data_IF_951336223877
#
_entry.id   IF_951336223877
#
_cell.length_a   1.000
_cell.length_b   1.000
_cell.length_c   1.000
_cell.angle_alpha   90.00
_cell.angle_beta   90.00
_cell.angle_gamma   90.00
#
_symmetry.space_group_name_H-M   'P 1'
#
loop_
_entity.id
_entity.type
_entity.pdbx_description
1 polymer ?
#
# COMPACT_ATOMS: atom_id res chain seq x y z
N UNK A 1 -2.10 -25.81 14.21
CA UNK A 1 -1.91 -25.18 13.33
C UNK A 1 -2.72 -24.60 12.81
N UNK A 2 -3.37 -23.20 12.69
CA UNK A 2 -4.43 -22.52 11.85
C UNK A 2 -3.46 -22.11 11.11
N UNK A 3 -4.21 -22.40 9.96
CA UNK A 3 -3.76 -21.33 8.41
C UNK A 3 -4.53 -20.56 7.98
N UNK A 4 -4.22 -19.78 7.12
CA UNK A 4 -5.30 -18.78 5.83
C UNK A 4 -5.66 -19.69 4.96
N UNK A 5 -4.38 -20.82 4.53
CA UNK A 5 -4.81 -21.52 3.52
C UNK A 5 -6.27 -22.27 3.90
N UNK A 6 -5.87 -22.50 5.11
CA UNK A 6 -7.38 -23.33 5.36
C UNK A 6 -8.56 -23.05 5.35
N UNK A 7 -9.19 -21.98 4.83
CA UNK A 7 -9.92 -21.21 4.22
C UNK A 7 -10.28 -20.60 3.38
N UNK A 8 -8.51 -19.91 2.91
CA UNK A 8 -8.84 -19.63 1.07
C UNK A 8 -9.72 -19.83 -0.17
N UNK A 9 -10.03 -21.11 -0.20
CA UNK A 9 -10.57 -22.04 -1.20
C UNK A 9 -11.70 -22.44 -0.73
N UNK A 10 -12.58 -21.80 0.32
CA UNK A 10 -13.86 -22.29 1.06
C UNK A 10 -15.29 -21.82 -0.05
N UNK A 11 -15.10 -20.86 -1.21
CA UNK A 11 -15.94 -20.07 -1.89
C UNK A 11 -16.48 -19.15 -0.45
N UNK A 12 -16.04 -18.77 0.32
CA UNK A 12 -17.05 -17.95 1.02
C UNK A 12 -15.79 -15.76 0.70
N UNK A 13 -16.57 -14.93 0.83
CA UNK A 13 -16.25 -13.77 0.65
C UNK A 13 -14.77 -13.71 2.05
N UNK A 14 -14.17 -12.38 1.71
CA UNK A 14 -12.84 -12.23 1.97
C UNK A 14 -13.56 -12.31 3.43
N UNK A 15 -14.10 -11.10 3.73
CA UNK A 15 -14.52 -10.92 4.99
C UNK A 15 -15.11 -11.44 6.08
N UNK A 16 -15.95 -12.61 5.71
CA UNK A 16 -16.14 -13.98 6.34
C UNK A 16 -15.23 -14.72 7.04
N UNK A 17 -13.56 -15.14 5.63
CA UNK A 17 -13.33 -15.71 5.87
C UNK A 17 -11.96 -15.25 6.79
N UNK A 18 -12.20 -13.86 6.90
CA UNK A 18 -11.26 -12.70 7.60
C UNK A 18 -11.57 -12.81 9.06
N UNK A 19 -13.04 -12.97 9.19
CA UNK A 19 -13.74 -13.44 11.03
C UNK A 19 -13.08 -14.92 10.81
N UNK A 20 -13.51 -15.77 10.66
CA UNK A 20 -13.20 -17.29 11.14
C UNK A 20 -11.65 -17.28 11.23
N UNK A 21 -10.98 -17.31 10.20
CA UNK A 21 -9.96 -16.92 10.81
C UNK A 21 -8.98 -16.49 11.82
N UNK A 22 -9.70 -14.84 11.55
CA UNK A 22 -9.22 -14.21 13.33
C UNK A 22 -9.80 -14.64 14.71
N UNK A 23 -10.89 -15.20 14.53
CA UNK A 23 -11.53 -16.04 15.91
C UNK A 23 -10.99 -17.07 15.86
N UNK A 24 -10.88 -18.24 15.07
CA UNK A 24 -10.35 -19.43 15.25
C UNK A 24 -8.72 -19.37 15.93
N UNK A 25 -7.95 -18.61 14.99
CA UNK A 25 -6.70 -18.29 15.50
C UNK A 25 -6.65 -17.34 16.61
N UNK A 26 -7.58 -16.64 17.49
CA UNK A 26 -7.79 -15.96 18.49
C UNK A 26 -7.71 -17.68 19.72
N UNK A 27 -8.78 -18.36 19.37
CA UNK A 27 -9.32 -19.07 20.27
C UNK A 27 -8.04 -19.99 20.42
N UNK A 28 -7.42 -20.50 19.28
CA UNK A 28 -5.85 -21.73 19.50
C UNK A 28 -4.92 -20.52 20.01
N UNK A 29 -4.37 -19.68 20.12
CA UNK A 29 -3.64 -18.58 20.55
C UNK A 29 -3.98 -18.39 21.90
N UNK A 30 -4.92 -18.33 22.49
CA UNK A 30 -5.51 -18.24 23.93
C UNK A 30 -5.05 -19.46 24.99
N UNK A 31 -6.02 -20.67 23.96
CA UNK A 31 -5.23 -21.70 24.90
C UNK A 31 -3.88 -22.49 24.75
N UNK A 32 -3.27 -22.40 23.47
CA UNK A 32 -1.61 -22.37 23.65
C UNK A 32 -0.83 -20.85 24.44
N UNK A 33 -1.37 -20.12 24.99
CA UNK A 33 -0.90 -18.68 25.52
C UNK A 33 0.64 -18.05 24.05
N UNK A 34 -0.07 -18.64 23.00
CA UNK A 34 0.93 -18.10 22.08
C UNK A 34 0.52 -16.64 21.76
N UNK A 35 1.66 -15.27 22.16
CA UNK A 35 1.73 -14.10 21.78
C UNK A 35 1.24 -13.91 20.65
N UNK A 36 2.24 -14.74 19.80
CA UNK A 36 2.71 -14.22 18.52
C UNK A 36 1.41 -14.43 17.64
N UNK A 37 0.43 -15.30 17.73
CA UNK A 37 -0.67 -15.41 17.46
C UNK A 37 -1.53 -14.65 17.81
N UNK A 38 -1.92 -14.16 19.25
CA UNK A 38 -2.72 -13.30 19.35
C UNK A 38 -2.50 -11.92 18.55
N UNK A 39 -1.43 -10.98 18.77
CA UNK A 39 -1.35 -10.32 17.93
C UNK A 39 -1.60 -10.70 16.77
N UNK A 40 -1.37 -11.35 15.53
CA UNK A 40 -1.47 -11.60 14.43
C UNK A 40 -3.27 -11.24 14.38
N UNK A 41 -4.24 -12.49 15.56
CA UNK A 41 -5.71 -12.73 15.19
C UNK A 41 -5.97 -10.79 15.60
N UNK A 42 -5.50 -10.06 16.01
CA UNK A 42 -6.12 -8.64 16.52
C UNK A 42 -5.42 -7.82 15.01
N UNK A 43 -4.57 -8.26 14.85
CA UNK A 43 -4.09 -7.23 13.39
C UNK A 43 -5.16 -7.58 12.25
N UNK A 44 -5.60 -9.01 12.29
CA UNK A 44 -6.49 -9.39 10.83
C UNK A 44 -7.80 -8.80 11.72
N UNK A 45 -8.30 -8.56 12.68
CA UNK A 45 -9.44 -8.18 13.39
C UNK A 45 -9.56 -5.87 12.92
N UNK A 46 -7.77 -5.62 12.93
CA UNK A 46 -8.12 -4.31 12.64
C UNK A 46 -8.82 -4.41 11.02
N UNK A 47 -8.06 -5.44 10.11
CA UNK A 47 -7.75 -5.61 9.16
C UNK A 47 -9.47 -5.56 8.09
N UNK A 48 -10.53 -6.07 8.95
CA UNK A 48 -11.84 -6.90 9.17
C UNK A 48 -12.89 -5.41 9.37
N UNK A 49 -12.81 -4.69 10.46
CA UNK A 49 -12.61 -3.49 10.68
C UNK A 49 -12.65 -2.33 9.83
N UNK A 50 -11.84 -2.16 9.08
CA UNK A 50 -11.33 -1.51 8.28
C UNK A 50 -11.82 -1.92 6.38
N UNK A 51 -12.49 -2.96 6.13
CA UNK A 51 -13.45 -3.84 5.09
C UNK A 51 -14.40 -3.71 5.41
N UNK A 52 -14.96 -3.43 6.46
CA UNK A 52 -16.30 -2.96 7.15
C UNK A 52 -17.04 -2.17 7.01
N UNK A 53 -15.71 -1.22 7.11
CA UNK A 53 -16.02 0.76 7.37
C UNK A 53 -16.00 1.22 5.68
N UNK A 54 -16.71 0.50 4.45
CA UNK A 54 -16.36 0.95 3.16
C UNK A 54 -16.88 2.78 2.97
N UNK A 55 -17.53 3.45 4.24
CA UNK A 55 -17.90 4.28 3.68
C UNK A 55 -16.73 5.23 3.99
N UNK A 56 -15.59 4.86 5.13
CA UNK A 56 -14.56 5.66 4.63
C UNK A 56 -13.48 5.73 3.98
N UNK A 57 -13.26 4.80 3.36
CA UNK A 57 -12.95 4.52 2.09
C UNK A 57 -13.34 5.36 0.71
N UNK A 58 -14.47 5.55 0.84
CA UNK A 58 -15.76 6.21 0.17
C UNK A 58 -14.83 8.16 0.29
N UNK A 59 -15.67 8.09 1.47
CA UNK A 59 -14.99 9.85 1.53
C UNK A 59 -13.68 10.24 1.62
N UNK A 60 -12.61 9.12 1.94
CA UNK A 60 -11.56 9.33 1.76
C UNK A 60 -10.83 9.71 0.16
N UNK A 61 -11.54 9.19 -0.64
CA UNK A 61 -11.50 9.05 -2.06
C UNK A 61 -12.11 10.52 -2.64
N UNK A 62 -13.36 10.52 -2.37
CA UNK A 62 -14.34 12.27 -2.04
C UNK A 62 -12.94 13.30 -1.91
N UNK A 63 -12.56 13.50 -0.76
CA UNK A 63 -11.38 13.92 -0.13
C UNK A 63 -10.55 14.64 -1.36
N UNK A 64 -9.84 12.87 -1.69
CA UNK A 64 -8.65 12.92 -2.57
C UNK A 64 -8.74 13.30 -3.82
N UNK A 65 -10.48 13.01 -4.35
CA UNK A 65 -10.93 13.79 -5.64
C UNK A 65 -10.93 15.09 -5.78
N UNK A 66 -11.50 15.60 -5.09
CA UNK A 66 -11.54 17.05 -5.25
C UNK A 66 -9.76 18.39 -5.31
N UNK A 67 -9.23 17.45 -5.24
CA UNK A 67 -7.95 17.84 -5.47
C UNK A 67 -7.66 17.57 -6.96
N UNK A 68 -8.52 17.36 -7.58
CA UNK A 68 -7.70 16.37 -9.04
C UNK A 68 -8.78 17.38 -9.41
N UNK A 69 -9.81 17.70 -9.12
CA UNK A 69 -11.14 18.59 -9.21
C UNK A 69 -10.10 20.08 -9.85
N UNK A 70 -9.68 20.53 -8.57
CA UNK A 70 -8.62 22.02 -8.76
C UNK A 70 -7.99 21.60 -9.54
N UNK A 71 -7.34 20.52 -9.75
CA UNK A 71 -5.99 20.34 -10.61
C UNK A 71 -6.46 20.52 -12.07
N UNK A 72 -7.63 19.88 -12.49
CA UNK A 72 -8.03 19.68 -13.57
C UNK A 72 -8.45 21.14 -14.21
N UNK A 73 -9.23 22.08 -13.32
CA UNK A 73 -9.67 23.54 -13.84
C UNK A 73 -8.31 24.14 -14.22
N UNK A 74 -6.86 24.38 -13.16
CA UNK A 74 -5.79 24.59 -13.53
C UNK A 74 -4.86 24.43 -14.65
N UNK A 75 -4.98 22.71 -14.99
CA UNK A 75 -4.55 22.30 -16.09
C UNK A 75 -5.27 21.73 -16.94
N UNK A 76 -6.02 22.09 -17.46
CA UNK A 76 -7.28 21.86 -18.40
C UNK A 76 -6.85 20.80 -19.48
N UNK A 77 -5.50 20.56 -19.78
CA UNK A 77 -4.50 20.37 -20.74
C UNK A 77 -4.16 18.75 -20.31
N UNK A 78 -4.56 18.37 -18.79
CA UNK A 78 -4.06 17.62 -18.22
C UNK A 78 -5.28 15.84 -18.21
N UNK A 79 -4.68 15.34 -18.44
CA UNK A 79 -5.88 14.23 -18.24
C UNK A 79 -5.79 13.34 -16.91
N UNK A 80 -6.83 13.07 -16.20
CA UNK A 80 -5.70 12.55 -14.52
C UNK A 80 -6.62 11.08 -14.27
N UNK A 81 -5.73 10.19 -14.23
CA UNK A 81 -6.57 8.97 -13.72
C UNK A 81 -6.26 8.52 -12.28
N UNK A 82 -7.57 8.32 -11.36
CA UNK A 82 -7.00 7.69 -9.88
C UNK A 82 -7.59 6.59 -9.63
N UNK A 83 -6.94 5.92 -9.26
CA UNK A 83 -7.10 4.62 -8.68
C UNK A 83 -6.66 4.35 -6.89
N UNK A 84 -8.02 3.48 -6.26
CA UNK A 84 -7.82 2.89 -5.41
C UNK A 84 -7.61 1.89 -4.99
N UNK A 85 -7.02 1.04 -4.05
CA UNK A 85 -6.51 0.39 -3.44
C UNK A 85 -6.01 -0.41 -2.32
N UNK A 86 -6.71 -1.05 -1.61
CA UNK A 86 -6.40 -2.38 0.10
C UNK A 86 -5.75 -3.23 -0.78
N UNK A 87 -4.59 -3.40 -0.07
CA UNK A 87 -3.37 -4.58 0.13
C UNK A 87 -4.51 -5.77 -0.01
N UNK A 88 -3.67 -6.84 -0.85
CA UNK A 88 -4.63 -8.12 -0.70
C UNK A 88 -4.37 -8.52 0.60
N UNK A 89 -4.88 -9.70 0.85
CA UNK A 89 -5.13 -10.34 2.50
C UNK A 89 -3.64 -10.94 2.29
N UNK A 90 -2.99 -12.28 1.17
CA UNK A 90 -2.26 -12.49 1.43
C UNK A 90 -0.86 -11.87 1.64
N UNK A 91 -0.46 -10.33 0.43
CA UNK A 91 0.31 -9.20 1.10
C UNK A 91 0.42 -9.01 2.13
N UNK A 92 -0.49 -8.72 3.03
CA UNK A 92 -1.00 -8.58 4.47
C UNK A 92 -0.45 -9.49 5.07
N UNK A 93 -1.04 -10.67 5.10
CA UNK A 93 0.30 -11.61 6.23
C UNK A 93 1.29 -11.57 5.49
N UNK A 94 1.86 -11.61 4.94
CA UNK A 94 3.60 -11.62 4.32
C UNK A 94 4.30 -10.51 5.05
N UNK A 95 3.47 -9.34 4.83
CA UNK A 95 3.82 -7.83 5.84
C UNK A 95 3.60 -8.28 7.12
N UNK A 96 2.56 -9.11 7.59
CA UNK A 96 3.05 -9.04 8.98
C UNK A 96 4.09 -10.10 9.81
N UNK A 97 4.09 -11.26 9.11
CA UNK A 97 5.37 -11.81 9.54
C UNK A 97 6.46 -11.59 8.94
N UNK A 98 6.43 -10.70 8.31
CA UNK A 98 7.61 -10.14 7.76
C UNK A 98 8.53 -8.72 8.69
N UNK A 99 7.68 -8.05 9.60
CA UNK A 99 7.62 -6.83 10.05
C UNK A 99 7.10 -7.15 11.54
N UNK A 100 6.18 -7.88 12.14
CA UNK A 100 5.96 -8.29 12.81
C UNK A 100 6.31 -8.98 14.19
N UNK A 101 6.20 -10.67 13.23
CA UNK A 101 6.76 -11.73 13.59
C UNK A 101 7.80 -11.52 14.03
N UNK A 102 9.14 -11.01 13.31
CA UNK A 102 10.66 -10.61 13.42
C UNK A 102 10.49 -9.67 14.36
N UNK A 103 9.93 -8.99 14.63
CA UNK A 103 9.70 -8.32 15.38
C UNK A 103 9.80 -8.36 17.10
N UNK A 104 8.70 -9.70 17.62
CA UNK A 104 8.34 -10.40 18.15
C UNK A 104 9.39 -10.80 18.68
N UNK A 105 10.31 -12.01 17.71
CA UNK A 105 11.19 -12.80 17.85
C UNK A 105 12.77 -11.73 18.38
N UNK A 106 12.63 -10.92 17.57
CA UNK A 106 14.21 -10.03 17.63
C UNK A 106 14.11 -9.57 19.35
N UNK A 107 12.97 -9.21 19.64
CA UNK A 107 12.80 -8.55 20.95
C UNK A 107 12.89 -9.61 21.74
N UNK A 108 12.26 -10.69 22.03
CA UNK A 108 12.24 -12.23 22.86
C UNK A 108 13.40 -12.22 22.70
N UNK A 109 14.34 -12.78 21.75
CA UNK A 109 15.82 -12.66 21.65
C UNK A 109 16.65 -11.94 22.46
N UNK A 110 16.55 -11.06 22.37
CA UNK A 110 17.52 -9.88 22.89
C UNK A 110 17.41 -9.74 24.52
N UNK A 111 15.23 -9.58 25.14
CA UNK A 111 15.31 -9.63 26.25
C UNK A 111 15.22 -10.31 26.80
N UNK A 112 14.75 -11.83 26.46
CA UNK A 112 14.10 -12.89 27.20
C UNK A 112 12.63 -13.38 27.59
N UNK A 113 11.89 -11.45 26.92
CA UNK A 113 10.63 -11.52 27.36
C UNK A 113 10.05 -11.30 26.19
N UNK A 114 8.57 -11.28 25.96
CA UNK A 114 7.92 -11.22 24.85
C UNK A 114 7.62 -9.38 24.90
N UNK A 115 7.82 -8.95 24.10
CA UNK A 115 7.33 -7.16 23.83
C UNK A 115 5.48 -6.84 24.24
N UNK A 116 5.62 -5.81 24.75
CA UNK A 116 4.11 -5.46 25.46
C UNK A 116 3.13 -5.46 24.73
N UNK A 117 2.02 -5.64 24.77
CA UNK A 117 0.93 -5.21 24.13
C UNK A 117 0.69 -3.54 23.38
N UNK A 118 1.35 -2.69 24.26
CA UNK A 118 1.54 -1.25 23.31
C UNK A 118 2.83 -1.21 22.77
N UNK A 119 4.16 -1.88 22.89
CA UNK A 119 4.69 -2.00 21.78
C UNK A 119 4.54 -2.70 20.52
N UNK A 120 3.55 -3.82 20.09
CA UNK A 120 3.14 -4.31 19.66
C UNK A 120 2.31 -3.43 18.72
N UNK A 121 1.59 -3.00 19.23
CA UNK A 121 0.19 -1.63 18.71
C UNK A 121 1.42 -1.02 17.91
N UNK A 122 2.55 -0.36 18.35
CA UNK A 122 3.28 0.60 18.16
C UNK A 122 3.69 0.25 16.71
N UNK A 123 4.02 -0.95 16.78
CA UNK A 123 4.71 -1.87 15.47
C UNK A 123 3.77 -1.51 14.66
N UNK A 124 2.53 -1.76 15.03
CA UNK A 124 1.10 -2.28 13.71
C UNK A 124 1.02 -0.71 13.25
N UNK A 125 1.23 -0.19 14.15
CA UNK A 125 0.41 1.46 13.41
C UNK A 125 1.68 1.58 12.88
N UNK A 126 3.07 1.63 12.50
CA UNK A 126 3.87 1.69 11.37
C UNK A 126 3.21 0.98 9.90
N UNK A 127 2.01 0.31 9.75
CA UNK A 127 2.03 -0.35 8.63
C UNK A 127 1.02 0.73 8.06
N UNK A 128 1.49 1.61 6.81
CA UNK A 128 1.58 2.74 6.64
C UNK A 128 0.78 2.45 4.91
N UNK A 129 0.79 1.37 4.43
CA UNK A 129 0.16 0.82 2.67
C UNK A 129 -0.81 -0.07 2.41
N UNK A 130 -1.86 -0.37 4.13
CA UNK A 130 -2.52 -1.13 3.37
C UNK A 130 -3.84 -0.32 2.79
N UNK A 131 -3.68 0.87 2.58
CA UNK A 131 -4.81 1.60 2.13
C UNK A 131 -3.45 2.75 0.91
N UNK A 132 -3.82 2.64 -0.19
CA UNK A 132 -3.33 3.37 -1.42
C UNK A 132 -4.15 3.63 -2.49
N UNK A 133 -3.91 4.96 -2.54
CA UNK A 133 -4.27 5.63 -3.96
C UNK A 133 -2.88 6.00 -5.36
N UNK A 134 -3.50 5.91 -6.10
CA UNK A 134 -2.58 6.27 -7.16
C UNK A 134 -3.13 7.62 -8.50
N UNK A 135 -2.41 8.51 -8.60
CA UNK A 135 -2.23 9.38 -9.24
C UNK A 135 -1.55 9.49 -10.16
N UNK A 136 -2.50 9.27 -11.62
CA UNK A 136 -1.82 9.54 -12.86
C UNK A 136 -1.97 10.40 -13.80
N UNK A 137 -1.12 11.43 -14.04
CA UNK A 137 -1.14 12.34 -14.90
C UNK A 137 -0.79 11.89 -16.31
N UNK A 138 -1.25 12.25 -17.42
CA UNK A 138 -0.79 12.61 -18.61
C UNK A 138 -1.14 13.81 -19.70
N UNK A 139 -0.45 13.97 -20.87
CA UNK A 139 -1.15 15.10 -21.63
C UNK A 139 -1.61 14.55 -22.70
N UNK A 140 -2.81 14.83 -23.06
CA UNK A 140 -3.03 13.93 -24.28
C UNK A 140 -2.62 14.78 -25.83
N UNK A 141 -2.60 14.03 -26.74
CA UNK A 141 -2.12 14.03 -27.73
C UNK A 141 -2.37 15.71 -28.65
N UNK A 142 -2.93 16.02 -28.55
CA UNK A 142 -4.15 17.11 -28.94
C UNK A 142 -3.35 18.08 -28.28
N UNK A 143 -2.85 18.41 -26.90
CA UNK A 143 -2.23 19.30 -26.43
C UNK A 143 -0.61 19.24 -26.19
N UNK A 144 -0.23 18.26 -27.00
CA UNK A 144 1.51 18.19 -27.32
C UNK A 144 1.57 18.80 -28.66
N UNK A 145 2.58 19.38 -28.21
CA UNK A 145 3.72 20.26 -29.39
C UNK A 145 4.50 19.73 -30.56
N UNK A 146 5.34 18.75 -29.41
CA UNK A 146 5.70 17.10 -30.12
C UNK A 146 5.93 16.21 -28.64
N UNK A 147 5.90 15.43 -29.52
CA UNK A 147 6.00 13.70 -28.77
C UNK A 147 7.26 13.47 -27.89
N UNK A 148 8.21 14.18 -28.39
CA UNK A 148 9.97 14.41 -27.56
C UNK A 148 9.97 14.78 -26.86
N UNK A 149 9.18 15.64 -26.41
CA UNK A 149 8.95 16.99 -25.20
C UNK A 149 8.19 16.02 -23.99
N UNK A 150 7.52 14.88 -24.68
CA UNK A 150 6.30 14.59 -23.44
C UNK A 150 6.60 14.08 -22.40
N UNK A 151 7.64 13.27 -22.12
CA UNK A 151 7.90 12.92 -20.55
C UNK A 151 9.17 14.28 -19.99
N UNK A 152 9.21 15.21 -20.33
CA UNK A 152 10.13 16.02 -19.66
C UNK A 152 8.46 17.17 -19.06
N UNK A 153 7.67 17.36 -19.80
CA UNK A 153 6.94 18.39 -19.99
C UNK A 153 5.99 17.61 -18.50
N UNK A 154 5.36 16.09 -18.79
CA UNK A 154 4.88 15.59 -18.03
C UNK A 154 5.42 15.64 -16.94
N UNK A 155 6.49 15.44 -16.32
CA UNK A 155 7.67 15.47 -15.14
C UNK A 155 7.23 16.70 -14.41
N UNK A 156 7.52 17.92 -15.42
CA UNK A 156 7.50 19.32 -15.16
C UNK A 156 5.84 19.05 -14.29
N UNK A 157 5.13 19.06 -14.49
CA UNK A 157 3.81 19.25 -13.81
C UNK A 157 3.29 18.66 -13.14
N UNK A 158 4.00 17.09 -12.81
CA UNK A 158 3.90 16.14 -11.62
C UNK A 158 3.97 16.52 -10.84
N UNK A 159 5.59 17.23 -10.65
CA UNK A 159 5.93 18.03 -9.20
C UNK A 159 5.58 19.32 -9.25
N UNK A 160 4.70 20.01 -10.11
CA UNK A 160 4.03 21.32 -9.86
C UNK A 160 3.29 21.04 -8.76
N UNK A 161 2.20 19.85 -9.52
CA UNK A 161 1.26 19.32 -8.63
C UNK A 161 1.62 18.54 -7.24
N UNK A 162 2.65 17.88 -7.02
CA UNK A 162 2.87 17.44 -6.04
C UNK A 162 3.50 18.67 -4.78
N UNK A 163 4.06 19.83 -5.67
CA UNK A 163 4.21 20.88 -4.87
C UNK A 163 2.76 21.72 -3.81
N UNK A 164 1.72 21.09 -4.25
CA UNK A 164 0.61 21.43 -4.04
C UNK A 164 0.07 20.71 -2.82
N UNK A 165 0.00 19.55 -3.48
CA UNK A 165 -0.63 18.11 -2.93
C UNK A 165 -0.50 17.95 -1.17
N UNK A 166 0.51 18.16 -0.43
CA UNK A 166 0.51 18.74 1.16
C UNK A 166 -0.25 19.20 2.11
N UNK A 167 -0.13 20.71 1.11
CA UNK A 167 -1.08 21.68 1.76
C UNK A 167 -2.63 21.39 1.65
N UNK A 168 -2.73 20.88 0.90
CA UNK A 168 -4.41 20.63 0.26
C UNK A 168 -4.78 19.47 0.89
N UNK A 169 -4.22 18.61 1.36
CA UNK A 169 -4.41 17.04 1.91
C UNK A 169 -4.34 17.61 3.64
N UNK A 170 -3.65 18.57 3.47
CA UNK A 170 -3.44 19.39 5.64
C UNK A 170 -5.23 19.80 5.69
N UNK A 171 -5.42 20.89 4.65
CA UNK A 171 -7.04 21.37 4.16
C UNK A 171 -8.18 20.42 4.62
N UNK A 172 -7.82 19.03 3.83
CA UNK A 172 -9.10 17.73 3.73
C UNK A 172 -9.04 17.28 5.12
N UNK A 173 -8.02 17.24 5.71
CA UNK A 173 -8.26 16.36 7.14
C UNK A 173 -6.98 15.34 7.09
N UNK A 174 -6.21 15.60 6.23
CA UNK A 174 -4.95 14.38 5.89
C UNK A 174 -4.08 15.20 6.92
N UNK A 175 -3.38 14.40 7.56
CA UNK A 175 -1.80 15.05 7.98
C UNK A 175 -0.99 14.07 7.31
N UNK A 176 -0.04 14.78 6.24
CA UNK A 176 1.30 14.00 5.78
C UNK A 176 2.34 14.03 6.72
N UNK A 177 3.01 13.13 6.49
CA UNK A 177 4.31 12.70 7.32
C UNK A 177 5.10 12.65 6.47
N UNK A 178 6.16 13.07 7.53
CA UNK A 178 7.61 13.00 7.08
C UNK A 178 8.19 11.72 7.02
N UNK A 179 8.95 11.86 6.03
CA UNK A 179 9.74 10.31 6.18
C UNK A 179 10.77 10.29 6.83
N UNK A 180 11.13 10.93 7.64
CA UNK A 180 12.16 10.70 8.16
C UNK A 180 14.13 10.50 7.60
N UNK A 181 13.81 10.85 6.01
CA UNK A 181 15.13 10.20 5.40
C UNK A 181 15.84 10.95 5.55
N UNK A 182 17.40 10.67 5.55
CA UNK A 182 18.64 11.92 5.54
C UNK A 182 19.70 11.54 4.21
N UNK A 183 19.94 12.43 3.59
CA UNK A 183 20.94 12.15 2.50
C UNK A 183 20.23 11.80 0.98
N UNK A 184 18.69 11.75 1.34
CA UNK A 184 18.22 11.52 -0.14
C UNK A 184 18.31 12.73 -1.50
N UNK A 185 18.28 12.63 -1.95
CA UNK A 185 18.55 13.49 -3.37
C UNK A 185 17.04 13.39 -3.80
N UNK A 186 16.82 15.08 -4.05
CA UNK A 186 15.39 15.47 -4.64
C UNK A 186 15.57 15.88 -5.65
N UNK A 187 14.84 16.21 -6.92
CA UNK A 187 14.32 17.07 -8.11
C UNK A 187 14.44 18.22 -7.51
N UNK A 188 15.50 19.26 -8.58
CA UNK A 188 14.92 20.73 -8.31
C UNK A 188 13.96 21.10 -8.43
N UNK A 189 13.14 20.52 -9.28
CA UNK A 189 11.61 21.26 -9.01
C UNK A 189 10.76 20.95 -8.06
N UNK A 190 11.14 20.30 -7.25
CA UNK A 190 10.35 19.56 -5.80
C UNK A 190 10.72 21.25 -4.87
N UNK A 191 9.99 21.73 -3.90
CA UNK A 191 10.14 22.39 -2.98
C UNK A 191 10.87 22.40 -1.75
N UNK A 192 11.68 23.36 -1.42
CA UNK A 192 12.25 22.68 -0.35
C UNK A 192 11.15 22.42 0.81
N UNK A 193 10.13 22.85 0.78
CA UNK A 193 9.28 22.78 1.93
C UNK A 193 8.55 21.34 2.15
N UNK A 194 8.01 20.78 0.79
CA UNK A 194 7.60 19.91 0.85
C UNK A 194 8.12 18.62 0.64
N UNK A 195 9.66 18.60 0.28
CA UNK A 195 10.64 17.44 0.31
C UNK A 195 10.46 16.23 1.42
N UNK A 196 10.56 17.06 2.94
CA UNK A 196 10.51 16.03 3.44
C UNK A 196 9.26 15.01 3.66
N UNK A 197 8.38 15.20 2.95
CA UNK A 197 7.10 13.96 2.71
C UNK A 197 7.13 13.23 2.03
N UNK A 198 7.71 13.25 0.56
CA UNK A 198 8.41 12.51 -0.16
C UNK A 198 9.10 11.47 -0.35
N UNK A 199 8.83 10.61 -0.74
CA UNK A 199 9.89 9.91 -1.15
C UNK A 199 9.71 9.66 -2.81
N UNK A 200 10.81 10.27 -3.00
CA UNK A 200 11.00 11.02 -4.60
C UNK A 200 12.05 9.70 -5.64
N UNK A 201 11.17 8.65 -5.59
CA UNK A 201 11.65 7.90 -6.27
C UNK A 201 11.73 7.97 -8.17
N UNK A 202 11.81 9.16 -8.50
CA UNK A 202 12.11 9.91 -9.60
C UNK A 202 13.98 9.91 -9.72
N UNK A 203 13.79 10.45 -8.37
CA UNK A 203 14.86 11.55 -8.40
C UNK A 203 15.86 9.93 -7.99
N UNK A 204 15.81 9.06 -7.15
CA UNK A 204 16.49 8.24 -6.50
C UNK A 204 15.46 6.80 -6.89
N UNK A 205 16.04 6.23 -8.31
CA UNK A 205 15.36 5.58 -9.35
C UNK A 205 15.66 3.94 -8.23
N UNK A 206 14.71 2.74 -8.15
CA UNK A 206 14.68 2.00 -7.59
C UNK A 206 15.35 1.35 -8.92
N UNK A 207 15.97 -0.25 -7.93
CA UNK A 207 15.80 -1.43 -8.89
C UNK A 207 14.97 -1.68 -10.03
N UNK A 208 15.21 -2.14 -11.20
CA UNK A 208 14.61 -2.03 -12.04
C UNK A 208 13.84 -0.89 -12.80
N UNK A 209 14.54 0.50 -12.54
CA UNK A 209 13.91 1.53 -12.95
C UNK A 209 12.63 2.20 -12.69
N UNK A 210 11.88 1.52 -11.86
CA UNK A 210 10.46 1.96 -11.01
C UNK A 210 10.68 3.48 -10.72
N UNK A 211 9.94 4.43 -11.01
CA UNK A 211 9.45 5.63 -10.52
C UNK A 211 8.03 5.75 -10.15
N UNK A 212 8.58 6.85 -9.11
CA UNK A 212 6.93 7.60 -8.88
C UNK A 212 7.50 8.44 -7.96
N UNK A 213 6.52 9.45 -7.22
CA UNK A 213 6.70 10.41 -6.32
C UNK A 213 5.68 9.60 -4.75
N UNK A 214 6.41 9.36 -3.77
CA UNK A 214 5.10 8.77 -2.84
C UNK A 214 5.03 9.90 -1.47
N UNK A 215 3.92 10.22 -1.50
CA UNK A 215 4.07 10.71 0.32
C UNK A 215 2.98 9.43 1.06
N UNK A 216 2.82 9.61 2.34
CA UNK A 216 2.30 8.93 3.64
C UNK A 216 1.60 10.14 4.30
N UNK A 217 0.33 9.59 4.18
CA UNK A 217 -0.56 10.75 5.13
C UNK A 217 -0.96 10.01 5.91
N UNK A 218 -1.61 10.61 7.33
CA UNK A 218 -2.55 9.74 8.39
C UNK A 218 -4.19 10.79 7.93
N UNK A 219 -5.38 9.61 7.99
CA UNK A 219 -6.33 10.32 7.56
C UNK A 219 -6.71 10.50 9.20
N UNK A 220 -7.04 11.78 9.44
CA UNK A 220 -7.92 11.93 10.84
C UNK A 220 -9.17 11.50 11.06
N UNK A 221 -9.56 11.49 10.16
CA UNK A 221 -11.20 11.05 9.63
C UNK A 221 -11.40 9.04 10.12
N UNK A 222 -10.56 8.71 9.35
CA UNK A 222 -10.86 7.46 9.31
C UNK A 222 -9.60 6.60 10.02
N UNK A 223 -8.51 7.47 11.06
CA UNK A 223 -7.54 6.79 11.40
C UNK A 223 -6.70 5.74 11.34
N UNK A 224 -6.72 5.87 10.50
CA UNK A 224 -5.22 5.47 9.44
C UNK A 224 -4.91 6.03 8.49
N UNK A 225 -3.28 5.28 8.25
CA UNK A 225 -2.53 5.84 7.68
C UNK A 225 -2.63 5.34 5.69
N UNK A 226 -2.61 6.03 4.83
CA UNK A 226 -2.52 6.34 3.72
C UNK A 226 -1.83 6.46 2.50
N UNK A 227 -1.08 5.81 1.62
CA UNK A 227 -0.32 6.15 0.53
C UNK A 227 -0.78 6.56 -0.91
N UNK A 228 -0.11 8.01 -0.66
CA UNK A 228 -0.50 8.25 -2.37
C UNK A 228 0.92 8.35 -3.35
N UNK A 229 0.31 8.01 -4.64
CA UNK A 229 1.68 7.79 -5.33
C UNK A 229 1.18 8.73 -6.96
N UNK A 230 1.96 9.41 -6.94
CA UNK A 230 2.14 10.10 -8.41
C UNK A 230 2.78 9.93 -9.02
N UNK A 231 2.40 10.08 -10.09
CA UNK A 231 2.77 9.08 -11.84
C UNK A 231 2.64 9.56 -12.65
N UNK A 232 3.44 9.64 -13.94
CA UNK A 232 2.99 10.30 -15.09
C UNK A 232 2.59 8.95 -15.73
N UNK A 233 1.94 8.60 -17.03
CA UNK A 233 1.26 7.85 -17.70
C UNK A 233 2.13 6.52 -17.86
N UNK A 234 3.35 7.21 -18.69
CA UNK A 234 4.78 6.37 -18.68
C UNK A 234 5.14 5.57 -17.66
N UNK A 235 5.51 6.06 -16.27
CA UNK A 235 5.84 5.27 -15.11
C UNK A 235 4.38 4.50 -14.68
N UNK A 236 3.10 4.98 -15.14
CA UNK A 236 2.42 3.48 -14.02
C UNK A 236 1.96 2.79 -15.01
N UNK A 237 2.11 2.88 -16.59
CA UNK A 237 2.08 1.66 -17.43
C UNK A 237 3.25 0.83 -17.13
N UNK A 238 4.32 1.48 -16.61
CA UNK A 238 6.09 0.52 -16.44
C UNK A 238 5.95 -0.18 -15.44
N UNK A 239 5.17 0.32 -14.34
CA UNK A 239 4.86 -0.43 -13.35
C UNK A 239 3.77 -1.48 -13.25
N UNK A 240 2.91 -1.56 -13.79
CA UNK A 240 1.89 -2.60 -14.02
C UNK A 240 2.49 -3.14 -14.88
N UNK A 241 3.10 -2.96 -16.47
CA UNK A 241 3.39 -3.94 -17.06
C UNK A 241 4.58 -4.27 -17.41
N UNK A 242 5.20 -3.84 -17.35
CA UNK A 242 6.54 -3.39 -17.32
C UNK A 242 7.74 -4.53 -16.67
N UNK A 243 8.98 -4.44 -16.55
CA UNK A 243 9.50 -5.11 -15.70
C UNK A 243 9.61 -4.95 -14.32
N UNK A 244 9.28 -4.12 -13.68
CA UNK A 244 8.81 -3.14 -13.01
C UNK A 244 7.63 -3.79 -11.77
N UNK A 245 6.63 -4.50 -12.87
CA UNK A 245 5.52 -5.15 -12.41
C UNK A 245 5.59 -5.92 -11.20
N UNK A 246 4.54 -6.08 -10.51
CA UNK A 246 4.24 -6.76 -9.21
C UNK A 246 4.54 -7.79 -9.34
N UNK A 247 4.65 -9.04 -10.52
CA UNK A 247 4.99 -10.10 -10.31
C UNK A 247 6.55 -10.22 -10.60
N UNK A 248 7.64 -9.46 -11.14
CA UNK A 248 8.98 -9.81 -11.20
C UNK A 248 9.36 -9.24 -9.45
N UNK A 249 8.84 -7.91 -8.82
CA UNK A 249 9.29 -7.71 -7.84
C UNK A 249 8.68 -8.60 -6.57
N UNK A 250 8.03 -9.07 -6.53
CA UNK A 250 7.65 -10.66 -5.97
C UNK A 250 8.54 -11.21 -5.99
N UNK A 251 8.93 -12.16 -6.68
CA UNK A 251 9.74 -13.06 -7.03
C UNK A 251 10.97 -12.96 -6.57
N UNK A 252 11.90 -11.35 -6.63
CA UNK A 252 12.90 -10.92 -6.28
C UNK A 252 12.87 -10.64 -4.68
N UNK A 253 11.87 -10.17 -4.30
CA UNK A 253 11.20 -9.91 -2.91
C UNK A 253 11.19 -11.80 -1.77
N UNK A 254 10.74 -12.51 -2.40
CA UNK A 254 11.09 -14.05 -2.38
C UNK A 254 12.36 -14.61 -1.85
N UNK A 255 13.28 -14.40 -3.17
CA UNK A 255 14.42 -14.45 -3.22
C UNK A 255 15.06 -13.92 -2.35
N UNK A 256 15.16 -12.41 -2.07
CA UNK A 256 15.69 -11.45 -0.88
C UNK A 256 15.15 -12.27 0.44
N UNK A 257 13.92 -12.30 1.07
CA UNK A 257 13.68 -13.11 1.77
C UNK A 257 14.00 -14.51 2.29
N UNK A 258 14.17 -15.21 1.73
CA UNK A 258 14.85 -16.42 1.34
C UNK A 258 16.59 -16.36 1.65
N UNK A 259 16.57 -15.54 1.58
CA UNK A 259 18.13 -14.90 1.84
C UNK A 259 18.65 -14.12 3.38
N UNK A 260 17.06 -13.56 3.78
CA UNK A 260 17.56 -13.26 5.31
C UNK A 260 17.25 -14.29 5.82
N UNK A 261 18.08 -14.43 7.16
CA UNK A 261 18.17 -15.91 7.59
C UNK A 261 16.92 -15.72 8.50
N UNK A 262 16.49 -17.30 8.20
CA UNK A 262 15.38 -17.63 8.63
C UNK A 262 15.34 -17.84 10.55
N UNK A 263 14.32 -17.29 10.97
CA UNK A 263 14.54 -17.85 11.94
C UNK A 263 14.92 -19.22 12.76
N UNK A 264 15.11 -19.25 13.15
CA UNK A 264 16.46 -20.37 13.60
C UNK A 264 15.28 -21.37 14.49
N UNK A 265 14.92 -22.34 13.70
CA UNK A 265 14.10 -23.33 14.47
C UNK A 265 14.44 -24.26 15.38
N UNK A 266 13.45 -24.14 16.62
CA UNK A 266 13.21 -24.81 17.78
C UNK A 266 13.92 -24.00 19.13
N UNK A 267 13.94 -22.51 18.66
CA UNK A 267 14.42 -21.67 19.92
C UNK A 267 13.07 -21.29 20.51
N UNK A 268 11.41 -21.08 19.85
CA UNK A 268 10.40 -20.96 20.09
C UNK A 268 9.26 -21.78 19.56
N UNK A 269 9.00 -22.73 19.99
CA UNK A 269 7.50 -23.13 19.18
C UNK A 269 6.78 -22.39 18.29
N UNK A 270 6.23 -20.84 19.20
CA UNK A 270 5.34 -20.06 18.45
C UNK A 270 6.10 -19.55 16.93
N UNK A 271 6.91 -19.30 17.16
CA UNK A 271 8.22 -18.62 16.03
C UNK A 271 8.10 -19.73 14.93
N UNK A 272 8.29 -21.24 14.99
CA UNK A 272 8.57 -22.12 14.03
C UNK A 272 6.82 -22.04 13.28
N UNK A 273 6.28 -21.89 14.06
CA UNK A 273 4.61 -21.87 13.27
C UNK A 273 4.17 -21.08 12.89
N UNK A 274 4.67 -19.62 13.21
CA UNK A 274 4.45 -18.53 12.46
C UNK A 274 5.15 -18.74 10.86
N UNK A 275 6.39 -19.01 10.98
CA UNK A 275 7.32 -19.38 9.97
C UNK A 275 7.05 -20.01 9.22
N UNK A 276 6.27 -21.09 9.51
CA UNK A 276 5.47 -22.35 9.00
C UNK A 276 4.44 -21.73 8.10
N UNK A 277 3.66 -20.74 8.59
CA UNK A 277 2.53 -20.28 8.05
C UNK A 277 2.89 -19.43 6.94
N UNK A 278 4.14 -18.72 7.16
CA UNK A 278 4.72 -17.84 5.93
C UNK A 278 5.22 -18.86 4.87
N UNK A 279 6.10 -19.95 5.16
CA UNK A 279 6.06 -20.70 4.10
C UNK A 279 5.23 -21.24 3.16
N UNK A 280 4.23 -21.49 3.97
CA UNK A 280 2.29 -21.58 3.36
C UNK A 280 2.33 -20.83 2.23
N UNK A 281 2.26 -19.86 3.02
CA UNK A 281 1.87 -18.31 1.95
C UNK A 281 2.61 -18.17 0.56
N UNK A 282 3.51 -18.98 0.37
CA UNK A 282 4.92 -18.90 -0.55
C UNK A 282 4.09 -19.71 -1.69
N UNK A 283 3.51 -20.97 -1.23
CA UNK A 283 2.84 -21.99 -1.28
C UNK A 283 1.75 -21.84 -2.67
N UNK A 284 1.03 -20.84 -2.16
CA UNK A 284 -0.01 -20.65 -2.49
C UNK A 284 -0.55 -20.47 -4.01
N UNK A 285 -1.32 -21.10 -4.85
CA UNK A 285 -1.35 -20.79 -6.13
C UNK A 285 -2.51 -19.84 -6.15
N UNK A 286 -2.09 -18.33 -6.61
CA UNK A 286 -2.85 -17.01 -6.48
C UNK A 286 -4.06 -17.18 -7.76
N UNK A 287 -3.74 -18.12 -8.76
CA UNK A 287 -4.85 -18.07 -9.93
C UNK A 287 -6.14 -18.95 -9.10
N UNK A 288 -6.05 -19.28 -8.06
CA UNK A 288 -7.41 -19.78 -7.60
C UNK A 288 -7.91 -19.38 -6.34
N UNK A 289 -7.32 -18.20 -6.25
CA UNK A 289 -7.77 -16.77 -4.97
C UNK A 289 -8.69 -15.59 -5.69
N UNK A 290 -9.75 -15.68 -5.62
CA UNK A 290 -10.08 -14.58 -6.30
C UNK A 290 -9.42 -12.94 -5.46
N UNK A 291 -8.43 -12.78 -6.12
CA UNK A 291 -8.08 -11.14 -5.77
C UNK A 291 -9.23 -10.14 -5.79
N UNK A 292 -10.23 -10.09 -6.67
CA UNK A 292 -10.47 -8.30 -6.73
C UNK A 292 -11.60 -8.83 -5.79
N UNK A 293 -11.79 -9.20 -4.45
CA UNK A 293 -11.90 -9.29 -3.52
C UNK A 293 -11.62 -7.99 -2.33
N UNK A 294 -10.80 -8.10 -2.82
CA UNK A 294 -10.07 -6.16 -2.29
C UNK A 294 -10.00 -5.34 -3.18
N UNK A 295 -11.58 -5.12 -3.37
CA UNK A 295 -12.18 -4.18 -4.21
C UNK A 295 -11.33 -2.85 -4.70
N UNK A 296 -10.76 -2.50 -6.00
CA UNK A 296 -9.92 -1.42 -6.64
C UNK A 296 -11.55 -0.65 -6.13
N UNK A 297 -11.27 0.67 -5.15
CA UNK A 297 -11.77 1.94 -4.90
C UNK A 297 -11.66 2.40 -6.36
N UNK A 298 -12.76 2.83 -6.63
CA UNK A 298 -13.08 3.71 -8.67
C UNK A 298 -11.84 4.25 -9.12
N UNK A 299 -11.86 3.01 -10.24
CA UNK A 299 -11.22 3.83 -11.30
C UNK A 299 -11.83 4.71 -12.16
N UNK A 300 -11.34 5.98 -12.16
CA UNK A 300 -12.21 7.35 -12.74
C UNK A 300 -11.05 8.14 -13.63
N UNK A 301 -11.51 8.31 -14.82
CA UNK A 301 -11.01 9.02 -15.75
C UNK A 301 -11.25 10.42 -15.11
N UNK A 302 -11.01 11.44 -14.87
CA UNK A 302 -11.46 12.35 -14.33
C UNK A 302 -11.23 13.77 -15.49
N UNK A 303 -10.57 13.84 -15.99
CA UNK A 303 -10.29 15.06 -17.43
C UNK A 303 -9.95 14.60 -18.76
N UNK A 304 -10.39 15.10 -19.51
CA UNK A 304 -9.76 15.04 -21.07
C UNK A 304 -10.12 16.32 -21.32
N UNK A 305 -9.39 17.36 -21.39
CA UNK A 305 -9.34 18.20 -22.54
C UNK A 305 -9.63 18.17 -23.80
N UNK A 306 -9.93 17.43 -24.35
CA UNK A 306 -10.54 16.93 -25.83
C UNK A 306 -11.59 16.38 -25.34
N UNK A 307 -12.28 16.29 -24.11
CA UNK A 307 -13.38 15.40 -24.17
C UNK A 307 -13.45 13.71 -25.11
N UNK A 308 -12.41 13.36 -24.63
CA UNK A 308 -12.36 11.75 -25.47
C UNK A 308 -12.60 10.89 -24.17
N UNK A 309 -12.57 10.74 -22.71
CA UNK A 309 -12.53 10.18 -21.94
C UNK A 309 -13.91 10.33 -21.11
N UNK A 310 -15.05 9.45 -20.66
CA UNK A 310 -16.13 9.43 -20.16
C UNK A 310 -15.24 8.83 -19.11
N UNK A 311 -15.61 9.30 -17.99
CA UNK A 311 -15.23 8.01 -16.86
C UNK A 311 -16.34 7.04 -17.09
N UNK A 312 -15.71 5.89 -17.35
CA UNK A 312 -15.79 4.16 -16.49
C UNK A 312 -15.51 4.17 -15.85
N UNK A 313 -17.40 3.67 -14.93
CA UNK A 313 -17.31 3.00 -13.78
C UNK A 313 -16.55 1.70 -14.04
N UNK A 314 -15.76 1.30 -13.79
CA UNK A 314 -15.46 0.04 -13.86
C UNK A 314 -16.30 -1.02 -12.44
N UNK A 315 -17.94 -1.34 -12.93
CA UNK A 315 -18.68 -2.24 -12.05
C UNK A 315 -17.68 -3.22 -12.02
N UNK A 316 -17.57 -4.37 -10.96
CA UNK A 316 -17.56 -5.10 -10.96
C UNK A 316 -17.38 -6.39 -11.49
#
# INVERSE_FOLDING_TARGET
MITLNDYLYSGDTVIKILHRYSEDLMTDAKQSLNQVDMAHANFLRQIISLLEHNDFLTSQSMRIREFYKIMALEYPFLAFTFKGRIKSLIRTEEKFNGYIVNYIYDYYIKNGVYPTVPQIKDRLSQFRDLVAYRIVISIPRCHLDSEENRRETELKYLYEIANRLPLFLEETGFSPEMTGLSGVKYAPELQPEVQPYYRDYIANKKELGYESLHITVFDNQARCHTELQLRTKEMDDYAEIGPANHLGYEKRQEAERARRQAIPKGECKYFDEAYERGMLLQQLDLSKVDVNMFAAADNFLINDGCGLYRGRQITP
#
